data_IF_378661395083
#
_entry.id   IF_378661395083
#
_cell.length_a   1.000
_cell.length_b   1.000
_cell.length_c   1.000
_cell.angle_alpha   90.00
_cell.angle_beta   90.00
_cell.angle_gamma   90.00
#
_symmetry.space_group_name_H-M   'P 1'
#
loop_
_entity.id
_entity.type
_entity.pdbx_description
1 polymer ?
#
# COMPACT_ATOMS: atom_id res chain seq x y z
N UNK A 1 -0.19 15.33 -19.15
CA UNK A 1 -1.79 14.45 -20.00
C UNK A 1 -2.11 12.96 -18.93
N UNK A 2 -1.27 12.48 -18.40
CA UNK A 2 -1.69 11.10 -18.07
C UNK A 2 -2.45 11.62 -16.21
N UNK A 3 -1.49 12.25 -15.80
CA UNK A 3 -1.71 12.57 -14.06
C UNK A 3 -2.14 13.44 -13.91
N UNK A 4 -2.84 14.15 -14.78
CA UNK A 4 -3.55 15.04 -15.48
C UNK A 4 -5.50 14.90 -15.30
N UNK A 5 -5.01 13.94 -16.10
CA UNK A 5 -6.47 12.76 -16.56
C UNK A 5 -6.85 12.07 -15.43
N UNK A 6 -5.90 11.58 -14.40
CA UNK A 6 -6.26 11.11 -13.43
C UNK A 6 -6.97 12.10 -12.28
N UNK A 7 -5.99 12.87 -11.99
CA UNK A 7 -6.46 13.98 -11.15
C UNK A 7 -8.23 14.96 -11.52
N UNK A 8 -8.36 14.72 -12.75
CA UNK A 8 -9.64 15.13 -13.15
C UNK A 8 -10.72 14.34 -12.81
N UNK A 9 -10.51 12.76 -13.04
CA UNK A 9 -11.02 11.21 -12.64
C UNK A 9 -11.18 11.44 -11.49
N UNK A 10 -10.24 11.79 -9.99
CA UNK A 10 -10.56 12.06 -9.01
C UNK A 10 -11.51 13.26 -8.46
N UNK A 11 -11.65 14.34 -9.45
CA UNK A 11 -12.12 15.62 -9.07
C UNK A 11 -13.59 15.33 -9.34
N UNK A 12 -13.54 14.34 -10.16
CA UNK A 12 -15.67 13.75 -10.83
C UNK A 12 -15.59 13.28 -9.66
N UNK A 13 -15.13 12.83 -8.68
CA UNK A 13 -15.96 11.57 -7.39
C UNK A 13 -15.22 10.31 -7.50
N UNK A 14 -14.43 9.75 -8.92
CA UNK A 14 -13.47 8.54 -9.29
C UNK A 14 -12.54 8.16 -8.31
N UNK A 15 -13.18 6.70 -7.60
CA UNK A 15 -11.96 6.36 -6.68
C UNK A 15 -10.14 6.07 -7.30
N UNK A 16 -9.37 6.35 -6.59
CA UNK A 16 -8.21 5.79 -6.76
C UNK A 16 -7.51 4.91 -6.19
N UNK A 17 -7.21 3.75 -6.50
CA UNK A 17 -5.97 3.11 -5.70
C UNK A 17 -4.26 3.54 -6.41
N UNK A 18 -3.73 3.79 -5.69
CA UNK A 18 -2.17 4.11 -6.00
C UNK A 18 -1.55 3.41 -5.07
N UNK A 19 -0.35 2.41 -5.99
CA UNK A 19 0.52 1.75 -5.41
C UNK A 19 1.61 2.34 -6.09
N UNK A 20 3.20 1.18 -5.45
CA UNK A 20 4.32 1.91 -5.50
C UNK A 20 4.94 1.25 -5.19
N UNK A 21 6.77 1.07 -5.38
CA UNK A 21 7.38 0.18 -4.89
C UNK A 21 8.68 0.49 -3.78
N UNK A 22 9.95 -0.17 -3.79
CA UNK A 22 10.72 0.35 -2.98
C UNK A 22 11.57 1.85 -3.59
N UNK A 23 12.09 2.59 -2.50
CA UNK A 23 13.33 3.78 -3.05
C UNK A 23 12.32 4.52 -3.62
N UNK A 24 12.55 4.84 -5.13
CA UNK A 24 12.37 5.61 -6.14
C UNK A 24 11.02 5.01 -7.17
N UNK A 25 10.97 3.90 -7.13
CA UNK A 25 9.90 3.07 -7.87
C UNK A 25 8.58 3.62 -7.90
N UNK A 26 8.07 4.32 -9.16
CA UNK A 26 6.84 4.42 -9.17
C UNK A 26 6.83 5.96 -9.05
N UNK A 27 7.46 6.68 -8.14
CA UNK A 27 7.76 8.22 -7.90
C UNK A 27 6.68 9.02 -9.19
N UNK A 28 6.26 8.95 -9.96
CA UNK A 28 6.05 9.31 -11.31
C UNK A 28 4.12 9.58 -10.14
N UNK A 29 3.78 8.99 -9.20
CA UNK A 29 2.68 8.87 -9.00
C UNK A 29 2.51 10.20 -7.80
N UNK A 30 3.99 11.04 -7.35
CA UNK A 30 3.97 12.38 -6.66
C UNK A 30 3.07 13.62 -7.46
N UNK A 31 3.05 13.35 -8.88
CA UNK A 31 2.18 13.87 -9.70
C UNK A 31 0.62 13.57 -9.63
N UNK A 32 -0.40 12.74 -9.19
CA UNK A 32 -1.82 12.59 -9.16
C UNK A 32 -1.79 13.06 -7.77
N UNK A 33 -2.64 14.07 -7.63
CA UNK A 33 -3.07 15.47 -7.00
C UNK A 33 -4.12 14.40 -5.52
N UNK A 34 -3.65 14.97 -4.21
CA UNK A 34 -3.93 14.23 -3.13
C UNK A 34 -3.35 13.06 -2.71
N UNK A 35 -3.59 11.85 -3.39
CA UNK A 35 -2.75 10.54 -3.31
C UNK A 35 -1.56 10.24 -2.87
N UNK A 36 -1.02 11.25 -4.28
CA UNK A 36 0.75 11.37 -4.50
C UNK A 36 1.38 11.88 -3.56
N UNK A 37 1.11 12.58 -2.72
CA UNK A 37 1.08 13.27 -1.68
C UNK A 37 1.68 12.31 -0.23
N UNK A 38 0.78 10.91 -0.27
CA UNK A 38 0.63 10.44 0.68
C UNK A 38 1.89 9.16 1.01
N UNK A 39 2.49 9.17 -0.88
CA UNK A 39 3.25 8.18 -1.00
C UNK A 39 4.91 9.10 -0.81
N UNK A 40 5.76 8.61 -0.20
CA UNK A 40 7.45 8.48 0.37
C UNK A 40 8.75 8.28 -0.81
N UNK A 41 9.04 9.07 -1.30
CA UNK A 41 10.74 8.56 -2.02
C UNK A 41 11.49 9.10 -1.51
N UNK A 42 12.67 8.32 -2.03
CA UNK A 42 14.10 8.93 -1.56
C UNK A 42 14.62 10.14 -2.31
N UNK A 43 14.14 10.41 -3.04
CA UNK A 43 14.22 11.65 -3.83
C UNK A 43 13.64 12.78 -4.17
N UNK A 44 11.78 12.50 -3.97
CA UNK A 44 10.93 13.24 -3.81
C UNK A 44 9.69 12.73 -2.42
N UNK A 45 9.29 13.75 -2.14
CA UNK A 45 8.51 13.61 -1.13
C UNK A 45 8.78 13.40 -0.02
N UNK A 46 10.16 13.14 0.23
CA UNK A 46 10.76 12.49 1.38
C UNK A 46 10.16 12.37 2.42
N UNK A 47 10.33 11.44 3.39
CA UNK A 47 8.96 10.91 4.55
C UNK A 47 9.65 12.37 5.29
N UNK A 48 8.57 13.22 5.88
CA UNK A 48 8.79 14.10 7.41
C UNK A 48 9.86 13.29 8.24
N UNK A 49 9.41 12.52 8.67
CA UNK A 49 9.91 11.49 9.91
C UNK A 49 11.48 11.21 9.29
N UNK A 50 12.43 12.34 9.83
CA UNK A 50 13.93 11.98 9.44
C UNK A 50 14.46 10.17 9.51
N UNK A 51 14.00 10.34 10.84
CA UNK A 51 14.20 8.52 11.71
C UNK A 51 13.90 7.54 10.65
N UNK A 52 13.21 7.66 9.47
CA UNK A 52 12.69 6.86 8.53
C UNK A 52 13.63 6.76 7.18
N UNK A 53 14.65 7.80 7.05
CA UNK A 53 15.80 7.87 6.23
C UNK A 53 16.78 6.94 5.80
N UNK A 54 16.93 5.86 6.65
CA UNK A 54 17.46 4.64 6.74
C UNK A 54 17.16 3.85 6.17
N UNK A 55 17.86 2.45 5.62
CA UNK A 55 17.89 1.42 4.49
C UNK A 55 17.59 0.44 5.73
N UNK A 56 16.09 -0.26 5.75
CA UNK A 56 15.82 -1.55 6.44
C UNK A 56 15.83 -2.75 5.79
N UNK A 57 15.76 -3.29 4.82
CA UNK A 57 16.68 -4.36 3.89
C UNK A 57 17.85 -3.63 3.32
N UNK A 58 18.93 -4.41 4.28
CA UNK A 58 20.46 -4.13 4.17
C UNK A 58 21.20 -4.99 3.47
N UNK A 59 20.38 -6.37 2.85
CA UNK A 59 20.98 -7.13 2.13
C UNK A 59 20.85 -7.02 0.64
N UNK A 60 20.04 -6.53 0.14
CA UNK A 60 19.73 -5.78 -1.13
C UNK A 60 20.65 -4.34 -1.11
N UNK A 61 21.96 -4.31 -1.53
CA UNK A 61 22.79 -3.10 -1.36
C UNK A 61 22.99 -2.13 -2.24
N UNK A 62 21.67 -2.30 -3.90
CA UNK A 62 21.31 -1.23 -4.73
C UNK A 62 20.02 -0.62 -3.86
N UNK A 63 19.01 -1.18 -3.51
CA UNK A 63 18.05 -0.28 -2.76
C UNK A 63 18.12 0.49 -1.67
N UNK A 64 18.08 1.83 -1.63
CA UNK A 64 17.97 2.44 -0.71
C UNK A 64 16.29 2.93 0.26
N UNK A 65 16.50 3.77 1.12
CA UNK A 65 15.11 4.06 2.07
C UNK A 65 14.08 4.57 0.60
N UNK A 66 12.87 4.61 1.07
CA UNK A 66 12.13 3.47 1.95
C UNK A 66 12.62 2.24 1.33
N UNK A 67 12.37 0.70 2.38
CA UNK A 67 12.46 -0.35 1.32
C UNK A 67 12.20 -1.46 2.65
N UNK A 68 11.08 -1.40 3.06
CA UNK A 68 10.96 -1.99 4.59
C UNK A 68 10.22 -3.63 4.20
N UNK A 69 11.31 -4.70 4.77
CA UNK A 69 11.27 -5.65 4.99
C UNK A 69 10.34 -6.81 5.47
N UNK A 70 8.68 -6.91 4.81
CA UNK A 70 8.01 -7.52 4.95
C UNK A 70 8.13 -8.96 5.10
N UNK A 71 8.93 -9.33 4.32
CA UNK A 71 9.23 -10.81 4.12
C UNK A 71 9.52 -11.30 2.92
N UNK A 72 10.05 -12.46 2.64
CA UNK A 72 9.49 -13.00 1.12
C UNK A 72 8.47 -13.24 0.55
N UNK A 73 9.11 -12.66 -0.96
CA UNK A 73 7.97 -12.77 -1.54
C UNK A 73 7.36 -14.50 -2.09
N UNK A 74 6.21 -14.69 -1.57
CA UNK A 74 5.08 -15.73 -1.75
C UNK A 74 4.84 -16.23 -0.56
N UNK A 75 5.51 -15.40 0.66
CA UNK A 75 5.28 -15.66 2.22
C UNK A 75 3.62 -14.18 2.39
N UNK A 76 3.38 -14.65 3.50
CA UNK A 76 2.50 -13.23 4.14
C UNK A 76 3.39 -12.35 5.07
N UNK A 77 2.80 -11.29 5.42
CA UNK A 77 3.00 -10.42 6.30
C UNK A 77 2.02 -9.99 7.55
N UNK A 78 2.34 -10.21 8.92
CA UNK A 78 1.03 -9.77 9.54
C UNK A 78 0.60 -8.38 9.72
N UNK A 79 -0.65 -8.01 9.66
CA UNK A 79 -1.05 -6.55 9.56
C UNK A 79 -1.64 -6.18 10.46
N UNK A 80 -1.59 -4.77 11.31
CA UNK A 80 -2.20 -4.04 12.13
C UNK A 80 -2.98 -3.27 11.95
N UNK A 81 -4.54 -3.45 11.63
CA UNK A 81 -5.61 -2.58 11.38
C UNK A 81 -5.54 -1.14 12.90
N UNK A 82 -5.33 0.47 12.03
CA UNK A 82 -5.04 1.20 12.87
C UNK A 82 -6.40 1.65 13.63
N UNK A 83 -7.07 1.92 14.71
CA UNK A 83 -7.81 2.61 15.65
C UNK A 83 -8.52 3.61 14.94
N UNK A 84 -9.47 4.09 15.35
CA UNK A 84 -10.76 3.67 14.66
C UNK A 84 -10.61 2.56 13.83
N UNK A 85 -10.85 1.36 13.97
CA UNK A 85 -10.88 0.35 12.68
C UNK A 85 -11.87 0.93 11.46
N UNK A 86 -10.44 1.40 10.45
CA UNK A 86 -11.58 1.41 9.11
C UNK A 86 -12.12 -0.07 8.77
N UNK A 87 -13.33 0.82 7.57
CA UNK A 87 -14.41 -0.52 7.02
C UNK A 87 -13.52 -1.04 5.68
N UNK A 88 -12.39 -1.03 5.60
CA UNK A 88 -11.38 -1.49 4.42
C UNK A 88 -10.74 -2.69 4.75
N UNK A 89 -10.22 -2.67 6.59
CA UNK A 89 -9.78 -3.54 7.26
C UNK A 89 -10.96 -4.77 7.61
N UNK A 90 -12.40 -4.39 7.68
CA UNK A 90 -12.89 -5.64 8.15
C UNK A 90 -12.74 -6.92 7.10
N UNK A 91 -13.12 -8.17 8.20
CA UNK A 91 -13.50 -9.56 7.49
C UNK A 91 -14.07 -10.21 8.31
N UNK A 92 -15.18 -10.22 8.47
CA UNK A 92 -16.25 -10.57 9.06
C UNK A 92 -16.23 -12.47 8.79
N UNK A 93 -15.51 -12.85 8.02
CA UNK A 93 -15.51 -14.08 8.04
C UNK A 93 -14.17 -14.98 8.59
N UNK A 94 -13.25 -13.97 9.13
CA UNK A 94 -12.19 -14.29 9.89
C UNK A 94 -12.26 -14.35 11.47
N UNK A 95 -11.44 -14.86 12.13
CA UNK A 95 -12.09 -15.08 13.60
C UNK A 95 -11.69 -13.91 14.23
N UNK A 96 -10.59 -12.69 13.98
CA UNK A 96 -10.85 -11.46 14.44
C UNK A 96 -11.83 -10.59 14.01
N UNK A 97 -12.54 -10.97 12.90
CA UNK A 97 -13.37 -10.03 12.24
C UNK A 97 -12.52 -9.27 11.40
N UNK A 98 -11.35 -8.89 11.45
CA UNK A 98 -10.23 -7.90 10.47
C UNK A 98 -9.49 -8.89 9.74
N UNK A 99 -8.60 -7.91 8.51
CA UNK A 99 -7.65 -8.52 7.57
C UNK A 99 -6.51 -8.07 8.55
N UNK A 100 -5.95 -9.46 8.68
CA UNK A 100 -4.74 -10.31 9.10
C UNK A 100 -3.27 -10.02 9.08
N UNK A 101 -3.53 -10.70 7.67
CA UNK A 101 -2.11 -10.69 6.48
C UNK A 101 -2.70 -9.92 5.27
N UNK A 102 -1.24 -9.40 5.14
CA UNK A 102 -0.75 -8.92 3.29
C UNK A 102 -0.31 -10.03 2.69
N UNK A 103 -0.19 -9.80 1.35
CA UNK A 103 1.37 -10.61 0.95
C UNK A 103 2.97 -10.12 1.17
N UNK A 104 3.54 -10.61 1.49
CA UNK A 104 4.93 -10.08 1.71
C UNK A 104 5.87 -9.66 0.85
N UNK A 105 6.79 -8.94 1.36
CA UNK A 105 7.54 -8.82 -0.05
C UNK A 105 8.87 -7.88 0.57
N UNK A 106 9.92 -8.10 0.27
CA UNK A 106 11.65 -7.81 0.70
C UNK A 106 11.68 -6.25 0.73
N UNK A 107 10.75 -5.28 0.13
CA UNK A 107 11.36 -3.88 -0.32
C UNK A 107 9.60 -3.29 -0.26
N UNK A 108 9.54 -2.99 0.57
CA UNK A 108 8.37 -2.30 0.83
C UNK A 108 8.62 -0.85 0.33
N UNK A 109 7.69 0.04 0.03
CA UNK A 109 7.47 1.45 -0.12
C UNK A 109 6.77 2.45 1.40
N UNK A 110 7.06 3.43 1.12
CA UNK A 110 6.95 4.40 2.54
C UNK A 110 5.81 5.06 2.20
N UNK A 111 4.75 5.08 2.79
CA UNK A 111 3.46 5.58 2.73
C UNK A 111 2.84 6.53 4.42
N UNK A 112 2.37 8.03 4.27
CA UNK A 112 2.28 8.32 5.08
C UNK A 112 0.78 9.50 5.35
N UNK A 113 0.00 9.87 6.58
CA UNK A 113 -0.68 11.28 6.00
C UNK A 113 -0.15 12.79 5.73
N UNK A 114 -0.31 12.92 4.28
CA UNK A 114 0.29 14.51 4.39
C UNK A 114 -0.29 15.12 4.56
N UNK A 115 0.53 16.32 5.44
CA UNK A 115 -0.33 17.60 6.23
C UNK A 115 -1.03 18.30 5.21
N UNK A 116 -1.71 18.36 4.22
CA UNK A 116 -2.30 19.07 3.49
C UNK A 116 -3.61 18.16 3.42
N UNK A 117 -3.75 17.47 4.23
CA UNK A 117 -4.94 16.09 3.81
C UNK A 117 -5.28 15.64 4.81
N UNK A 118 -6.72 16.84 5.21
CA UNK A 118 -7.25 16.70 6.75
C UNK A 118 -7.94 15.39 7.20
N UNK A 119 -8.86 14.70 5.70
CA UNK A 119 -9.61 13.87 5.40
C UNK A 119 -8.69 11.86 5.43
N UNK A 120 -7.19 12.25 5.35
CA UNK A 120 -6.48 10.82 5.09
C UNK A 120 -6.06 10.36 6.84
N UNK A 121 -6.19 9.19 6.61
CA UNK A 121 -5.49 8.63 7.65
C UNK A 121 -4.84 7.08 7.50
N UNK A 122 -4.04 6.66 8.30
CA UNK A 122 -3.26 5.44 8.35
C UNK A 122 -4.62 4.47 8.43
N UNK A 123 -4.53 3.25 7.88
CA UNK A 123 -5.61 2.29 8.12
C UNK A 123 -4.90 1.06 8.47
N UNK A 124 -3.43 0.39 7.92
CA UNK A 124 -2.78 -0.22 8.16
C UNK A 124 -1.43 -0.32 8.21
N UNK A 125 -0.68 -1.11 9.51
CA UNK A 125 0.98 -1.18 9.88
C UNK A 125 1.00 -2.37 9.48
N UNK A 126 2.62 -2.37 9.33
CA UNK A 126 3.40 -3.74 9.23
C UNK A 126 3.89 -3.67 10.38
N UNK A 127 5.73 -4.51 10.04
CA UNK A 127 6.43 -4.65 10.77
C UNK A 127 7.63 -5.30 9.97
N UNK A 128 8.92 -4.19 9.81
CA UNK A 128 9.86 -4.89 9.08
C UNK A 128 10.48 -6.28 9.81
N UNK A 129 10.63 -7.51 9.19
CA UNK A 129 10.98 -8.80 9.91
C UNK A 129 12.53 -8.43 10.20
N UNK A 130 13.65 -7.55 9.09
CA UNK A 130 14.84 -7.00 9.38
C UNK A 130 15.34 -6.61 10.47
N UNK A 131 14.53 -5.51 10.74
CA UNK A 131 14.94 -4.33 11.77
C UNK A 131 13.85 -4.10 12.68
N UNK A 132 12.81 -4.74 12.96
CA UNK A 132 11.42 -4.37 13.77
C UNK A 132 10.83 -3.08 13.76
N UNK A 133 11.26 -2.53 12.67
CA UNK A 133 10.62 -0.62 12.87
C UNK A 133 9.23 -1.53 12.14
N UNK A 134 7.89 -0.46 12.87
CA UNK A 134 6.85 -0.38 12.66
C UNK A 134 6.91 -0.01 11.18
N UNK A 135 5.51 0.45 10.06
CA UNK A 135 6.00 1.07 8.71
C UNK A 135 3.86 1.02 8.63
N UNK A 136 4.03 2.32 8.06
CA UNK A 136 2.50 1.94 7.63
C UNK A 136 1.89 1.68 5.82
N UNK A 137 1.20 0.32 5.70
CA UNK A 137 1.13 -0.27 4.53
C UNK A 137 -0.27 0.11 3.64
N UNK A 138 -1.42 0.58 4.18
CA UNK A 138 -1.79 1.63 3.07
C UNK A 138 -2.18 3.11 4.19
N UNK A 139 -2.83 4.27 3.63
CA UNK A 139 -3.70 5.28 4.06
C UNK A 139 -4.85 5.38 3.33
N UNK A 140 -5.72 5.64 3.73
CA UNK A 140 -6.94 5.93 2.92
C UNK A 140 -7.47 7.70 3.41
N UNK A 141 -7.91 8.22 2.31
CA UNK A 141 -8.27 9.36 1.74
C UNK A 141 -9.63 9.25 1.69
N UNK A 142 -11.08 10.06 2.50
CA UNK A 142 -12.07 10.20 2.27
C UNK A 142 -12.21 11.20 1.26
N UNK A 143 -13.80 10.66 0.60
CA UNK A 143 -14.19 12.16 0.16
C UNK A 143 -14.17 13.63 0.67
N UNK A 144 -13.52 14.34 0.01
CA UNK A 144 -13.71 15.61 0.42
C UNK A 144 -13.85 16.60 -0.92
N UNK A 145 -14.07 18.31 -0.48
CA UNK A 145 -13.96 19.17 -1.63
C UNK A 145 -12.59 19.86 -2.25
N UNK A 146 -11.55 20.08 -2.63
CA UNK A 146 -10.28 20.43 -3.34
C UNK A 146 -10.84 21.71 -2.78
N UNK A 147 -9.93 22.57 -3.41
CA UNK A 147 -9.92 24.31 -3.34
C UNK A 147 -10.33 24.94 -4.36
N UNK A 148 -10.69 23.99 -5.50
CA UNK A 148 -12.14 24.58 -6.22
C UNK A 148 -12.94 24.28 -6.59
N UNK A 149 -13.67 23.78 -5.21
CA UNK A 149 -14.91 23.18 -4.98
C UNK A 149 -15.17 21.58 -5.71
N UNK A 150 -14.45 21.15 -6.40
CA UNK A 150 -14.52 19.70 -6.93
C UNK A 150 -15.03 18.86 -5.39
N UNK A 151 -15.63 18.19 -5.62
CA UNK A 151 -16.44 16.64 -4.92
C UNK A 151 -14.68 15.52 -5.48
N UNK A 152 -14.12 15.38 -4.61
CA UNK A 152 -12.79 13.96 -4.40
C UNK A 152 -13.81 13.06 -4.47
N UNK A 153 -13.16 12.06 -5.43
CA UNK A 153 -13.36 10.34 -4.99
C UNK A 153 -12.77 10.21 -4.02
N UNK A 154 -12.75 9.13 -2.98
CA UNK A 154 -12.13 8.37 -2.25
C UNK A 154 -10.76 8.04 -2.49
N UNK A 155 -9.75 7.69 -2.20
CA UNK A 155 -8.25 7.14 -2.69
C UNK A 155 -7.53 6.44 -1.71
N UNK A 156 -6.68 5.17 -2.15
CA UNK A 156 -6.06 4.56 -0.71
C UNK A 156 -4.44 4.47 -1.87
N UNK A 157 -3.69 4.90 -0.61
CA UNK A 157 -2.01 4.79 -1.21
C UNK A 157 -1.60 3.44 -0.39
N UNK A 158 -1.41 2.98 -1.02
CA UNK A 158 -0.25 1.17 -1.06
C UNK A 158 0.58 1.42 -0.83
N UNK A 159 2.17 1.12 0.09
CA UNK A 159 3.10 0.87 0.17
C UNK A 159 3.59 -0.12 -1.09
N UNK A 160 3.09 -1.12 -1.41
CA UNK A 160 3.45 -2.02 -1.73
C UNK A 160 2.48 -2.61 -3.30
N UNK A 161 2.75 -2.47 -4.78
CA UNK A 161 2.06 -3.15 -5.58
C UNK A 161 2.36 -4.67 -5.33
N UNK A 162 2.76 -5.02 -4.84
CA UNK A 162 2.95 -6.86 -4.78
C UNK A 162 2.23 -7.03 -3.72
N UNK A 163 1.09 -6.35 -2.80
CA UNK A 163 0.08 -7.07 -2.65
C UNK A 163 -1.37 -7.11 -3.28
N UNK A 164 -1.18 -6.99 -4.50
CA UNK A 164 -2.24 -7.03 -5.41
C UNK A 164 -1.71 -8.19 -7.01
N UNK A 165 -0.57 -8.30 -6.92
CA UNK A 165 -0.45 -8.86 -8.32
C UNK A 165 -0.48 -10.57 -8.31
N UNK A 166 -1.06 -10.89 -9.01
CA UNK A 166 -1.58 -12.89 -9.34
C UNK A 166 -0.41 -13.22 -8.81
N UNK A 167 0.94 -13.16 -9.42
CA UNK A 167 2.15 -14.02 -9.86
C UNK A 167 2.48 -13.84 -8.32
N UNK A 168 1.86 -13.30 -7.55
CA UNK A 168 2.76 -13.18 -6.06
C UNK A 168 1.30 -14.04 -5.27
N UNK A 169 0.46 -14.71 -5.33
CA UNK A 169 -0.85 -14.82 -5.55
C UNK A 169 -0.70 -16.60 -5.46
N UNK A 170 -0.03 -16.80 -6.65
CA UNK A 170 0.01 -18.79 -6.90
C UNK A 170 1.59 -18.40 -7.52
N UNK A 171 2.34 -18.91 -6.67
CA UNK A 171 4.07 -18.62 -6.44
C UNK A 171 4.56 -19.86 -7.94
N UNK A 172 3.47 -20.83 -7.98
CA UNK A 172 3.71 -21.72 -9.55
C UNK A 172 4.14 -20.67 -10.83
N UNK A 173 3.60 -19.27 -11.25
CA UNK A 173 3.37 -18.52 -11.76
C UNK A 173 5.87 -18.27 -12.18
N UNK A 174 6.10 -17.96 -10.81
CA UNK A 174 7.53 -17.90 -11.06
C UNK A 174 7.68 -16.55 -10.38
N UNK A 175 8.88 -15.78 -10.47
CA UNK A 175 9.64 -14.70 -10.53
C UNK A 175 10.45 -14.54 -11.44
N UNK A 176 10.01 -12.59 -11.91
CA UNK A 176 10.98 -12.16 -12.62
C UNK A 176 12.41 -12.82 -12.79
N UNK A 177 13.31 -12.81 -13.86
CA UNK A 177 14.45 -13.14 -13.39
C UNK A 177 15.76 -12.01 -12.76
N UNK A 178 15.22 -11.07 -12.88
CA UNK A 178 16.19 -10.09 -11.80
C UNK A 178 15.87 -10.18 -10.53
N UNK A 179 14.90 -10.54 -10.25
CA UNK A 179 15.10 -10.66 -8.77
C UNK A 179 16.03 -12.00 -8.28
N UNK A 180 16.91 -11.51 -7.23
CA UNK A 180 17.79 -12.50 -6.04
C UNK A 180 17.71 -12.90 -5.07
N UNK A 181 16.48 -12.30 -4.34
CA UNK A 181 15.87 -12.62 -3.39
C UNK A 181 15.25 -14.33 -3.01
N UNK A 182 15.57 -14.69 -2.23
CA UNK A 182 14.92 -16.19 -1.93
C UNK A 182 13.51 -16.13 -2.01
N UNK A 183 12.96 -16.73 -2.67
CA UNK A 183 11.32 -17.22 -2.48
C UNK A 183 11.04 -17.72 -1.31
N UNK A 184 9.35 -17.32 -0.67
CA UNK A 184 8.45 -17.87 0.34
C UNK A 184 7.74 -18.88 -0.60
N UNK A 185 7.05 -19.21 0.33
CA UNK A 185 5.98 -20.59 0.28
C UNK A 185 5.16 -20.78 1.29
N UNK A 186 4.66 -19.55 1.96
CA UNK A 186 3.70 -19.41 2.90
C UNK A 186 2.43 -19.40 1.94
N UNK A 187 2.15 -18.65 0.90
CA UNK A 187 1.31 -18.80 0.54
C UNK A 187 0.46 -20.31 -0.16
N UNK A 188 1.20 -20.70 -0.43
CA UNK A 188 1.00 -22.37 -0.61
C UNK A 188 0.84 -22.83 0.32
N UNK A 189 1.71 -23.22 1.98
CA UNK A 189 1.20 -23.46 2.56
C UNK A 189 0.11 -23.47 3.46
N UNK A 190 -0.49 -21.88 2.98
CA UNK A 190 -1.80 -21.83 4.03
C UNK A 190 -2.57 -20.99 3.46
N UNK A 191 -2.93 -21.32 2.54
CA UNK A 191 -4.24 -20.97 1.43
C UNK A 191 -5.35 -20.19 1.32
N UNK A 192 -5.79 -20.57 2.84
CA UNK A 192 -6.59 -20.17 3.40
C UNK A 192 -7.19 -18.59 3.85
N UNK A 193 -5.91 -18.21 4.56
CA UNK A 193 -5.05 -16.54 4.23
C UNK A 193 -5.42 -15.61 3.19
N UNK A 194 -4.97 -16.24 1.99
CA UNK A 194 -5.12 -15.58 0.47
C UNK A 194 -7.05 -15.29 0.53
N UNK A 195 -7.69 -15.94 1.02
CA UNK A 195 -8.96 -15.78 1.26
C UNK A 195 -9.45 -13.65 2.00
N UNK A 196 -8.74 -13.92 2.69
CA UNK A 196 -8.34 -12.76 3.56
C UNK A 196 -7.76 -11.86 2.97
N UNK A 197 -7.00 -11.56 2.07
CA UNK A 197 -5.95 -10.42 1.25
C UNK A 197 -7.30 -10.45 -0.10
N UNK A 198 -8.04 -11.46 -0.59
CA UNK A 198 -8.55 -11.17 -1.58
C UNK A 198 -10.43 -10.81 -1.07
N UNK A 199 -10.51 -10.40 0.34
CA UNK A 199 -11.43 -10.04 0.87
C UNK A 199 -11.23 -8.65 1.27
N UNK A 200 -9.57 -7.99 1.55
CA UNK A 200 -9.63 -6.37 1.36
C UNK A 200 -9.38 -6.03 0.10
N UNK A 201 -9.12 -6.87 -1.35
CA UNK A 201 -8.94 -6.21 -2.45
C UNK A 201 -10.66 -6.06 -2.84
N UNK A 202 -11.62 -7.18 -2.49
CA UNK A 202 -12.80 -6.47 -2.55
C UNK A 202 -13.62 -5.32 -2.12
N UNK A 203 -12.90 -5.20 -0.76
CA UNK A 203 -13.57 -4.11 0.49
C UNK A 203 -12.66 -2.67 -0.53
N UNK A 204 -11.50 -2.74 -1.08
CA UNK A 204 -11.08 -1.41 -1.98
C UNK A 204 -12.01 -1.33 -2.84
N UNK A 205 -12.19 -2.86 -3.82
CA UNK A 205 -13.29 -1.90 -4.92
C UNK A 205 -14.41 -1.42 -4.74
N UNK A 206 -15.24 -2.33 -3.84
CA UNK A 206 -16.37 -1.75 -3.48
C UNK A 206 -16.60 -0.16 -2.83
N UNK A 207 -15.30 -0.03 -2.47
CA UNK A 207 -15.29 1.40 -1.05
C UNK A 207 -14.58 2.61 -2.09
N UNK A 208 -14.12 2.28 -3.52
CA UNK A 208 -13.25 3.36 -3.99
C UNK A 208 -14.48 3.55 -5.53
N UNK A 209 -15.47 2.49 -5.61
CA UNK A 209 -16.31 2.90 -6.45
C UNK A 209 -17.23 4.45 -5.97
N UNK A 210 -17.82 4.79 -6.99
CA UNK A 210 -17.97 6.16 -7.43
C UNK A 210 -19.67 5.71 -6.51
N UNK A 211 -20.26 6.87 -5.90
CA UNK A 211 -21.55 6.21 -5.60
C UNK A 211 -22.50 6.08 -6.55
N UNK A 212 -23.62 5.55 -6.82
CA UNK A 212 -24.88 5.22 -7.55
C UNK A 212 -25.31 6.52 -8.20
N UNK A 213 -25.42 6.62 -9.71
CA UNK A 213 -26.01 7.73 -9.87
C UNK A 213 -27.47 8.56 -9.59
#
# INVERSE_FOLDING_TARGET
KDCEGITRFRQRGGGILATRDHQDLGSSICTIGGVGAAHFFHARHTDPDESQHTRDDQDTKSISWPNYHSGSNGDYQRVTAAEPIHELMRNPASPSGLIEFFPAHPHEGGVGVPPSESRARVIATGISQATGRPFNLAVALERGMDQHGNNLGRAVAESSFHHFVDYNWDIDHGCPSFVEEPPGDGIKREPEKLEGVKTYVRNLAVWLAPPAP
#
